data_IF_288641774772
#
_entry.id   IF_288641774772
#
_cell.length_a   1.000
_cell.length_b   1.000
_cell.length_c   1.000
_cell.angle_alpha   90.00
_cell.angle_beta   90.00
_cell.angle_gamma   90.00
#
_symmetry.space_group_name_H-M   'P 1'
#
loop_
_entity.id
_entity.type
_entity.pdbx_description
1 polymer ?
#
# COMPACT_ATOMS: atom_id res chain seq x y z
N UNK A 1 22.69 -5.04 7.23
CA UNK A 1 23.37 -3.35 6.89
C UNK A 1 23.12 -3.67 5.07
N UNK A 2 22.45 -3.01 4.01
CA UNK A 2 22.23 -3.18 2.49
C UNK A 2 23.78 -2.98 2.30
N UNK A 3 24.23 -3.77 1.16
CA UNK A 3 25.05 -3.53 0.35
C UNK A 3 25.35 -2.42 -0.54
N UNK A 4 24.02 -1.93 -1.28
CA UNK A 4 23.88 -0.89 -1.78
C UNK A 4 22.35 -0.13 -1.72
N UNK A 5 22.39 0.78 -2.37
CA UNK A 5 21.12 2.07 -2.05
C UNK A 5 19.78 1.71 -3.52
N UNK A 6 18.83 0.83 -2.08
CA UNK A 6 18.20 0.36 -3.48
C UNK A 6 16.66 1.36 -3.72
N UNK A 7 17.07 2.58 -3.21
CA UNK A 7 16.00 3.72 -3.71
C UNK A 7 16.79 4.48 -5.62
N UNK A 8 17.92 3.79 -5.83
CA UNK A 8 18.52 3.87 -6.86
C UNK A 8 17.43 3.41 -7.69
N UNK A 9 16.63 2.58 -7.45
CA UNK A 9 16.03 1.78 -8.55
C UNK A 9 14.94 2.29 -8.99
N UNK A 10 14.68 3.31 -8.71
CA UNK A 10 13.16 4.03 -9.56
C UNK A 10 13.92 4.85 -10.54
N UNK A 11 15.25 5.17 -10.72
CA UNK A 11 15.94 5.55 -12.25
C UNK A 11 16.12 4.85 -13.14
N UNK A 12 15.85 3.21 -13.00
CA UNK A 12 16.25 2.09 -13.85
C UNK A 12 15.48 2.63 -14.91
N UNK A 13 13.99 3.24 -15.27
CA UNK A 13 13.72 3.77 -16.17
C UNK A 13 14.17 4.23 -17.54
N UNK A 14 14.31 5.19 -16.56
CA UNK A 14 15.26 6.34 -17.44
C UNK A 14 16.11 5.85 -17.70
N UNK A 15 17.21 5.46 -17.22
CA UNK A 15 18.73 4.74 -17.31
C UNK A 15 18.36 3.68 -18.90
N UNK A 16 17.17 2.66 -18.95
CA UNK A 16 16.96 1.93 -20.00
C UNK A 16 16.55 2.38 -20.87
N UNK A 17 15.81 4.10 -20.98
CA UNK A 17 15.57 4.58 -22.40
C UNK A 17 16.71 5.25 -22.77
N UNK A 18 17.91 5.60 -21.98
CA UNK A 18 18.98 5.97 -22.17
C UNK A 18 20.09 4.66 -23.22
N UNK A 19 19.94 3.67 -22.58
CA UNK A 19 20.31 2.75 -22.87
C UNK A 19 19.94 2.37 -24.09
N UNK A 20 18.98 2.09 -24.37
CA UNK A 20 18.13 1.63 -25.45
C UNK A 20 18.42 2.48 -26.98
N UNK A 21 17.83 3.94 -26.83
CA UNK A 21 17.47 4.95 -27.42
C UNK A 21 19.12 5.16 -27.98
N UNK A 22 19.88 4.85 -27.66
CA UNK A 22 21.73 5.65 -27.58
C UNK A 22 22.63 4.55 -29.22
N UNK A 23 21.81 5.18 -30.49
CA UNK A 23 22.45 4.51 -31.72
C UNK A 23 23.66 5.12 -31.71
N UNK A 24 24.63 5.89 -31.32
CA UNK A 24 25.93 6.26 -31.27
C UNK A 24 26.66 5.05 -31.00
N UNK A 25 27.29 4.11 -31.52
CA UNK A 25 28.33 3.45 -31.30
C UNK A 25 30.19 4.17 -30.63
N UNK A 26 30.21 3.82 -29.75
CA UNK A 26 31.56 4.30 -29.12
C UNK A 26 32.50 3.67 -30.04
N UNK A 27 33.75 4.28 -30.44
CA UNK A 27 34.13 3.57 -31.34
C UNK A 27 35.63 3.90 -30.63
N UNK A 28 36.45 2.63 -30.19
CA UNK A 28 37.69 2.60 -29.26
C UNK A 28 38.11 2.12 -30.31
N UNK A 29 39.50 2.57 -30.25
CA UNK A 29 40.85 2.08 -30.64
C UNK A 29 40.68 0.43 -30.86
N UNK A 30 41.08 -0.39 -30.30
CA UNK A 30 41.09 -1.66 -30.21
C UNK A 30 39.20 -2.20 -29.13
N UNK A 31 38.49 -2.84 -30.05
CA UNK A 31 37.41 -2.95 -30.20
C UNK A 31 37.08 -4.17 -28.98
N UNK A 32 36.87 -4.05 -27.97
CA UNK A 32 36.91 -5.12 -26.80
C UNK A 32 35.05 -5.68 -27.19
N UNK A 33 34.47 -5.25 -27.77
CA UNK A 33 33.43 -6.36 -28.42
C UNK A 33 33.70 -6.91 -29.77
N UNK A 34 34.53 -6.79 -30.64
CA UNK A 34 34.95 -7.65 -31.46
C UNK A 34 35.20 -9.19 -30.86
N UNK A 35 34.93 -10.53 -31.65
CA UNK A 35 35.39 -12.20 -31.65
C UNK A 35 36.99 -12.06 -30.70
N UNK A 36 37.82 -11.23 -31.13
CA UNK A 36 39.19 -10.98 -30.71
C UNK A 36 38.90 -10.26 -29.95
N UNK A 37 38.59 -9.01 -28.90
CA UNK A 37 38.68 -8.14 -27.51
C UNK A 37 38.51 -9.24 -26.72
N UNK A 38 38.76 -7.94 -26.08
CA UNK A 38 38.67 -8.84 -24.56
C UNK A 38 37.13 -8.88 -24.03
N UNK A 39 36.48 -8.20 -24.69
CA UNK A 39 35.00 -8.66 -23.93
C UNK A 39 34.56 -9.71 -24.83
N UNK A 40 34.36 -9.51 -26.31
CA UNK A 40 33.94 -10.68 -27.57
C UNK A 40 34.55 -11.78 -27.17
N UNK A 41 35.69 -11.90 -26.61
CA UNK A 41 36.59 -13.39 -26.93
C UNK A 41 36.68 -13.86 -25.69
N UNK A 42 35.49 -13.21 -24.65
CA UNK A 42 35.84 -13.67 -23.12
C UNK A 42 34.84 -14.91 -23.36
N UNK A 43 35.49 -16.21 -22.56
CA UNK A 43 34.41 -17.74 -22.35
C UNK A 43 33.24 -17.94 -23.66
N UNK A 44 34.30 -17.34 -25.24
CA UNK A 44 32.62 -17.60 -25.60
C UNK A 44 31.34 -16.82 -25.73
N UNK A 45 31.61 -15.81 -24.68
CA UNK A 45 30.02 -14.94 -25.11
C UNK A 45 30.12 -14.51 -25.97
N UNK A 46 30.70 -13.86 -26.83
CA UNK A 46 30.54 -12.97 -27.98
C UNK A 46 29.14 -13.71 -28.97
N UNK A 47 28.54 -14.69 -28.87
CA UNK A 47 27.90 -15.26 -29.45
C UNK A 47 26.35 -15.25 -29.21
N UNK A 48 26.27 -14.88 -27.77
CA UNK A 48 25.38 -14.72 -26.64
C UNK A 48 25.01 -12.89 -26.07
N UNK A 49 25.50 -12.45 -26.45
CA UNK A 49 26.53 -10.69 -26.56
C UNK A 49 26.76 -10.41 -27.65
N UNK A 50 26.20 -10.26 -28.73
CA UNK A 50 26.54 -9.34 -29.75
C UNK A 50 27.17 -8.34 -30.14
N UNK A 51 28.18 -7.76 -30.49
CA UNK A 51 29.12 -7.00 -30.67
C UNK A 51 28.23 -5.51 -30.56
N UNK A 52 27.06 -5.28 -31.27
CA UNK A 52 26.07 -4.17 -31.37
C UNK A 52 25.40 -3.90 -29.55
N UNK A 53 25.58 -5.13 -28.66
CA UNK A 53 24.82 -4.89 -27.88
C UNK A 53 26.11 -4.79 -26.58
N UNK A 54 26.97 -5.08 -27.03
CA UNK A 54 28.20 -4.97 -26.07
C UNK A 54 29.02 -3.28 -26.49
N UNK A 55 28.48 -2.70 -27.95
CA UNK A 55 28.86 -1.77 -27.89
C UNK A 55 27.81 -0.59 -27.33
N UNK A 56 26.50 -1.07 -27.27
CA UNK A 56 25.52 -0.20 -26.67
C UNK A 56 25.82 -0.13 -25.33
N UNK A 57 26.23 -1.21 -24.52
CA UNK A 57 26.69 -1.02 -23.20
C UNK A 57 28.05 -0.06 -23.09
N UNK A 58 29.17 -0.17 -23.82
CA UNK A 58 30.01 0.93 -23.68
C UNK A 58 30.05 1.92 -24.03
N UNK A 59 29.49 2.59 -24.86
CA UNK A 59 28.30 3.69 -24.78
C UNK A 59 27.71 4.42 -23.77
N UNK A 60 26.61 3.24 -23.26
CA UNK A 60 26.15 4.07 -22.10
C UNK A 60 27.42 3.97 -20.97
N UNK A 61 28.09 2.90 -20.71
CA UNK A 61 29.55 3.21 -19.87
C UNK A 61 30.14 4.43 -20.15
N UNK A 62 30.70 4.98 -20.78
CA UNK A 62 30.92 6.18 -21.73
C UNK A 62 30.44 7.63 -21.02
N UNK A 63 28.89 7.11 -20.96
CA UNK A 63 28.43 8.45 -20.29
C UNK A 63 28.17 8.56 -18.99
N UNK A 64 28.66 7.84 -18.22
CA UNK A 64 28.90 7.31 -16.63
C UNK A 64 29.45 9.04 -16.04
N UNK A 65 28.85 10.19 -15.69
CA UNK A 65 29.66 11.15 -15.14
C UNK A 65 30.29 10.53 -14.08
N UNK A 66 31.16 11.23 -13.54
CA UNK A 66 32.57 11.58 -12.58
C UNK A 66 31.78 11.85 -11.25
N UNK A 67 32.12 10.42 -10.33
CA UNK A 67 31.40 11.14 -8.81
C UNK A 67 32.38 11.74 -8.10
N UNK A 68 33.37 13.30 -8.66
CA UNK A 68 34.24 13.57 -8.17
C UNK A 68 34.29 14.08 -6.90
N UNK A 69 32.75 14.40 -6.25
CA UNK A 69 32.74 15.00 -5.26
C UNK A 69 30.49 14.56 -4.62
N UNK A 70 30.10 13.50 -5.36
CA UNK A 70 28.65 12.90 -5.09
C UNK A 70 28.65 11.34 -5.06
N UNK A 71 28.80 11.21 -3.87
CA UNK A 71 27.90 9.49 -3.72
C UNK A 71 26.90 8.78 -4.01
N UNK A 72 26.14 9.76 -5.35
CA UNK A 72 25.04 10.05 -5.01
C UNK A 72 24.40 10.30 -6.57
N UNK A 73 25.17 10.01 -7.73
CA UNK A 73 24.25 10.32 -9.01
C UNK A 73 25.24 8.94 -10.25
N UNK A 74 26.17 8.74 -9.83
CA UNK A 74 26.79 7.68 -10.90
C UNK A 74 26.41 6.08 -10.35
N UNK A 75 26.06 6.53 -8.92
CA UNK A 75 25.79 4.84 -8.59
C UNK A 75 24.17 4.06 -9.21
N UNK A 76 23.32 5.15 -9.75
CA UNK A 76 22.33 4.78 -10.66
C UNK A 76 22.24 4.07 -11.82
N UNK A 77 23.46 4.65 -12.76
CA UNK A 77 23.40 4.22 -14.01
C UNK A 77 24.62 2.98 -13.50
N UNK A 78 25.72 2.60 -12.94
CA UNK A 78 26.51 1.78 -12.58
C UNK A 78 25.78 0.53 -12.20
N UNK A 79 24.67 1.12 -11.16
CA UNK A 79 23.71 -0.48 -11.22
C UNK A 79 23.29 -0.71 -12.38
N UNK A 80 21.99 0.27 -12.54
CA UNK A 80 21.60 -0.26 -13.98
C UNK A 80 22.39 -0.89 -14.74
N UNK A 81 23.66 -0.71 -15.42
CA UNK A 81 24.54 -1.09 -15.96
C UNK A 81 24.67 -2.44 -15.60
N UNK A 82 25.53 -3.06 -14.53
CA UNK A 82 25.41 -4.22 -13.69
C UNK A 82 24.03 -5.04 -14.01
N UNK A 83 22.81 -4.44 -13.64
CA UNK A 83 21.69 -5.05 -13.33
C UNK A 83 20.85 -5.73 -15.02
N UNK A 84 21.30 -4.92 -16.09
CA UNK A 84 21.48 -5.04 -17.20
C UNK A 84 21.81 -6.07 -18.16
N UNK A 85 23.36 -6.21 -17.63
CA UNK A 85 24.29 -7.38 -17.95
C UNK A 85 23.80 -8.84 -17.29
N UNK A 86 23.01 -8.59 -16.10
CA UNK A 86 22.95 -9.67 -15.59
C UNK A 86 22.31 -10.47 -16.23
N UNK A 87 20.58 -9.38 -16.60
CA UNK A 87 19.77 -10.09 -16.91
C UNK A 87 20.13 -10.75 -19.06
N UNK A 88 20.82 -9.91 -19.48
CA UNK A 88 21.24 -10.09 -20.72
C UNK A 88 21.51 -11.83 -20.54
N UNK A 89 22.76 -11.82 -19.61
CA UNK A 89 23.80 -13.22 -19.68
C UNK A 89 22.54 -13.99 -18.52
N UNK A 90 22.03 -13.73 -18.05
CA UNK A 90 20.90 -15.06 -17.55
C UNK A 90 20.04 -15.76 -18.03
N UNK A 91 19.76 -15.03 -19.49
CA UNK A 91 18.62 -15.58 -20.33
C UNK A 91 19.45 -16.76 -21.46
N UNK A 92 20.94 -16.86 -21.08
CA UNK A 92 21.61 -17.77 -21.55
C UNK A 92 22.66 -18.68 -20.31
N UNK A 93 21.94 -18.39 -19.24
CA UNK A 93 22.62 -19.27 -18.12
C UNK A 93 23.99 -18.62 -17.86
N UNK A 94 24.36 -17.71 -17.94
CA UNK A 94 25.54 -17.03 -18.17
C UNK A 94 26.12 -15.89 -16.97
N UNK A 95 24.71 -16.11 -16.07
CA UNK A 95 24.84 -14.51 -15.07
C UNK A 95 26.14 -14.99 -13.79
N UNK A 96 26.82 -15.95 -14.29
CA UNK A 96 28.13 -15.30 -13.28
C UNK A 96 29.14 -14.87 -14.45
N UNK A 97 29.18 -14.30 -15.76
CA UNK A 97 30.54 -13.51 -15.92
C UNK A 97 29.64 -12.30 -15.88
N UNK A 98 28.89 -12.15 -15.23
CA UNK A 98 28.25 -10.47 -15.55
C UNK A 98 29.51 -9.52 -14.87
N UNK A 99 30.36 -9.89 -13.43
CA UNK A 99 30.90 -9.46 -12.64
C UNK A 99 32.05 -8.74 -13.43
N UNK A 100 32.71 -10.11 -14.53
CA UNK A 100 34.09 -10.15 -14.92
C UNK A 100 33.88 -8.88 -16.60
N UNK A 101 32.96 -9.29 -16.80
CA UNK A 101 32.26 -8.44 -18.47
C UNK A 101 32.33 -6.92 -18.10
N UNK A 102 31.20 -6.64 -16.42
CA UNK A 102 31.15 -5.19 -16.16
C UNK A 102 32.62 -4.56 -15.52
N UNK A 103 33.61 -5.77 -15.54
CA UNK A 103 34.67 -5.12 -14.74
C UNK A 103 35.52 -4.24 -16.13
N UNK A 104 35.61 -5.53 -17.03
CA UNK A 104 36.51 -5.45 -18.32
C UNK A 104 35.70 -4.20 -18.95
N UNK A 105 34.49 -3.91 -18.92
CA UNK A 105 33.93 -2.82 -20.10
C UNK A 105 33.98 -1.35 -19.15
N UNK A 106 34.12 -1.16 -17.98
CA UNK A 106 34.80 -0.25 -17.01
C UNK A 106 35.31 -0.12 -17.55
N UNK A 107 36.42 -0.57 -17.15
CA UNK A 107 37.82 -0.36 -17.95
C UNK A 107 38.39 -0.07 -18.76
N UNK A 108 37.27 -0.67 -20.21
CA UNK A 108 37.70 -0.29 -21.79
C UNK A 108 37.46 1.09 -21.80
N UNK A 109 36.81 1.89 -20.93
CA UNK A 109 36.24 3.18 -21.34
C UNK A 109 37.02 3.71 -20.55
N UNK A 110 36.96 3.88 -19.37
CA UNK A 110 37.26 4.73 -18.30
C UNK A 110 38.88 4.73 -17.84
N UNK A 111 39.68 3.06 -18.51
CA UNK A 111 40.79 2.95 -17.27
C UNK A 111 40.43 2.19 -16.49
N UNK A 112 41.87 1.20 -15.83
CA UNK A 112 42.17 0.47 -14.76
C UNK A 112 42.02 1.00 -13.35
N UNK A 113 42.60 2.66 -13.57
CA UNK A 113 42.91 3.52 -12.36
C UNK A 113 41.45 3.74 -12.28
N UNK A 114 40.13 4.23 -12.80
CA UNK A 114 39.39 5.32 -12.53
C UNK A 114 38.36 4.79 -11.30
N UNK A 115 37.49 5.47 -11.13
CA UNK A 115 36.96 5.62 -9.75
C UNK A 115 35.32 5.36 -9.83
N UNK A 116 34.96 5.24 -10.55
CA UNK A 116 33.50 5.35 -11.78
C UNK A 116 33.42 3.48 -10.98
N UNK A 117 32.10 3.71 -10.91
CA UNK A 117 31.63 2.39 -10.18
C UNK A 117 32.18 1.41 -9.67
N UNK A 118 33.20 2.42 -8.88
CA UNK A 118 33.90 1.91 -7.68
C UNK A 118 33.36 0.18 -7.05
N UNK A 119 31.77 0.52 -6.22
CA UNK A 119 31.36 -0.45 -5.44
C UNK A 119 30.90 -1.92 -6.45
N UNK A 120 30.89 -1.64 -7.14
CA UNK A 120 30.02 -2.79 -8.12
C UNK A 120 31.19 -3.56 -9.00
N UNK A 121 32.09 -2.58 -9.11
CA UNK A 121 33.72 -3.18 -9.75
C UNK A 121 34.41 -4.17 -9.36
N UNK A 122 34.22 -4.19 -8.09
CA UNK A 122 34.51 -5.02 -6.84
C UNK A 122 33.52 -5.94 -6.46
N UNK A 123 32.44 -5.82 -5.98
CA UNK A 123 31.66 -6.35 -5.21
C UNK A 123 30.59 -7.03 -6.39
N UNK A 124 30.28 -8.18 -6.73
CA UNK A 124 29.46 -9.32 -7.38
C UNK A 124 27.90 -9.23 -6.73
N UNK A 125 27.15 -8.31 -7.07
CA UNK A 125 25.45 -8.83 -6.85
C UNK A 125 25.34 -10.27 -6.80
N UNK A 126 24.06 -10.58 -5.47
CA UNK A 126 23.87 -12.33 -5.34
C UNK A 126 23.18 -12.35 -6.00
N UNK A 127 22.51 -13.13 -6.50
CA UNK A 127 20.78 -13.70 -6.97
C UNK A 127 19.94 -13.02 -6.65
N UNK A 128 19.72 -13.12 -4.86
CA UNK A 128 18.66 -12.74 -4.37
C UNK A 128 18.84 -11.20 -4.60
N UNK A 129 19.85 -10.90 -4.18
CA UNK A 129 20.13 -9.56 -4.38
C UNK A 129 19.40 -8.54 -5.84
N UNK A 130 19.66 -9.49 -6.75
CA UNK A 130 18.93 -9.49 -8.18
C UNK A 130 17.59 -9.48 -8.03
N UNK A 131 17.32 -10.61 -7.71
CA UNK A 131 15.84 -10.56 -7.49
C UNK A 131 14.53 -9.51 -6.55
N UNK A 132 15.35 -9.23 -5.62
CA UNK A 132 14.82 -7.83 -5.19
C UNK A 132 15.04 -6.69 -6.31
N UNK A 133 16.03 -6.42 -6.82
CA UNK A 133 15.89 -5.20 -7.91
C UNK A 133 14.90 -5.95 -8.91
N UNK A 134 15.06 -6.74 -9.42
CA UNK A 134 13.80 -7.40 -10.20
C UNK A 134 12.16 -6.74 -9.90
N UNK A 135 12.27 -7.15 -8.47
CA UNK A 135 11.04 -6.74 -7.98
C UNK A 135 10.08 -5.43 -7.69
N UNK A 136 11.70 -4.53 -7.16
CA UNK A 136 11.21 -2.98 -7.44
C UNK A 136 11.51 -2.40 -8.30
N UNK A 137 11.97 -3.19 -9.39
CA UNK A 137 11.98 -2.32 -11.05
C UNK A 137 10.22 -2.58 -11.58
N UNK A 138 10.04 -3.76 -11.62
CA UNK A 138 9.11 -4.10 -11.79
C UNK A 138 7.82 -3.21 -11.25
N UNK A 139 7.71 -3.14 -9.83
CA UNK A 139 6.71 -2.13 -8.98
C UNK A 139 6.49 -0.90 -9.89
N UNK A 140 8.48 -0.40 -9.55
CA UNK A 140 8.20 0.96 -10.52
C UNK A 140 7.91 1.34 -11.80
N UNK A 141 8.01 0.16 -12.76
CA UNK A 141 7.63 0.32 -14.21
C UNK A 141 6.17 -0.17 -14.21
N UNK A 142 5.13 -0.69 -13.67
CA UNK A 142 3.93 -0.66 -12.64
C UNK A 142 3.50 0.73 -12.54
N UNK A 143 3.83 1.37 -12.04
CA UNK A 143 3.14 2.36 -11.40
C UNK A 143 3.67 3.28 -12.43
N UNK A 144 4.26 3.46 -13.42
CA UNK A 144 5.26 4.51 -13.87
C UNK A 144 3.72 3.73 -15.40
N UNK A 145 3.41 2.70 -15.69
CA UNK A 145 2.57 2.62 -16.79
C UNK A 145 1.24 2.80 -16.24
N UNK A 146 0.78 2.83 -15.08
CA UNK A 146 -0.35 3.67 -14.49
C UNK A 146 -0.49 5.07 -14.72
N UNK A 147 0.93 5.77 -14.37
CA UNK A 147 0.95 7.09 -14.53
C UNK A 147 0.56 7.55 -15.93
N UNK A 148 1.37 6.91 -16.87
CA UNK A 148 1.54 7.44 -17.89
C UNK A 148 0.28 7.10 -19.29
N UNK A 149 -0.38 6.42 -18.52
CA UNK A 149 -1.60 5.10 -19.28
C UNK A 149 -0.86 4.52 -20.47
N UNK A 150 0.63 3.84 -20.77
CA UNK A 150 1.14 3.50 -21.73
C UNK A 150 1.30 2.21 -21.13
N UNK A 151 0.62 0.97 -21.15
CA UNK A 151 0.79 -0.49 -20.87
C UNK A 151 1.30 -1.13 -22.12
N UNK A 152 2.14 -2.06 -22.09
CA UNK A 152 3.07 -2.80 -23.02
C UNK A 152 1.65 -3.69 -23.53
N UNK A 153 1.77 -4.28 -24.68
CA UNK A 153 1.07 -5.35 -25.08
C UNK A 153 0.90 -6.69 -24.06
N UNK A 154 -0.76 -7.02 -23.90
CA UNK A 154 -1.14 -8.36 -23.15
C UNK A 154 -0.91 -7.53 -21.77
N UNK A 155 -0.49 -6.33 -21.50
CA UNK A 155 -1.06 -5.47 -20.18
C UNK A 155 -1.98 -4.81 -19.69
N UNK A 156 -2.48 -4.28 -19.19
CA UNK A 156 -3.74 -3.71 -18.53
C UNK A 156 -3.42 -3.54 -16.97
N UNK A 157 -4.37 -2.06 -16.89
CA UNK A 157 -4.12 -1.00 -15.57
C UNK A 157 -4.13 -2.16 -14.15
N UNK A 158 -5.18 -2.99 -14.30
CA UNK A 158 -5.57 -3.40 -13.28
C UNK A 158 -4.69 -4.98 -13.15
N UNK A 159 -4.01 -5.54 -14.04
CA UNK A 159 -2.87 -6.13 -13.63
C UNK A 159 -1.32 -5.43 -12.97
N UNK A 160 -1.11 -4.50 -13.48
CA UNK A 160 -0.21 -3.56 -12.90
C UNK A 160 -0.52 -3.23 -11.39
N UNK A 161 -1.84 -2.89 -10.98
CA UNK A 161 -2.35 -2.76 -10.05
C UNK A 161 -1.85 -4.16 -9.04
N UNK A 162 -2.32 -5.24 -9.28
CA UNK A 162 -2.48 -6.27 -8.75
C UNK A 162 -1.16 -7.20 -8.39
N UNK A 163 -0.42 -6.94 -9.42
CA UNK A 163 1.25 -7.59 -9.43
C UNK A 163 2.29 -6.74 -8.73
N UNK A 164 1.72 -4.79 -8.45
CA UNK A 164 2.33 -4.06 -7.19
C UNK A 164 1.93 -4.26 -6.15
N UNK A 165 0.65 -4.77 -5.83
CA UNK A 165 0.09 -5.26 -4.41
C UNK A 165 0.41 -6.31 -3.74
N UNK A 166 0.54 -7.12 -4.74
CA UNK A 166 1.24 -8.50 -4.13
C UNK A 166 2.61 -8.77 -3.70
N UNK A 167 3.53 -7.95 -4.88
CA UNK A 167 4.82 -7.95 -4.38
C UNK A 167 4.73 -6.78 -3.11
N UNK A 168 4.19 -5.92 -2.79
CA UNK A 168 4.49 -5.15 -1.91
C UNK A 168 4.28 -5.84 -0.34
N UNK A 169 2.86 -6.66 -0.19
CA UNK A 169 2.38 -7.28 0.75
C UNK A 169 3.73 -8.07 1.73
N UNK A 170 4.26 -9.57 0.16
CA UNK A 170 5.25 -10.16 0.77
C UNK A 170 6.34 -9.18 1.32
N UNK A 171 7.03 -8.30 0.70
CA UNK A 171 8.36 -7.36 1.66
C UNK A 171 7.63 -6.61 2.38
N UNK A 172 5.96 -6.35 2.72
CA UNK A 172 5.74 -5.36 3.57
C UNK A 172 6.14 -6.21 5.06
N UNK A 173 5.58 -7.07 5.50
CA UNK A 173 5.75 -8.01 6.33
C UNK A 173 7.24 -8.19 6.80
N UNK A 174 8.22 -8.08 5.81
CA UNK A 174 9.49 -8.35 6.38
C UNK A 174 10.12 -6.93 6.50
N UNK A 175 10.02 -5.80 6.32
CA UNK A 175 10.27 -4.47 6.28
C UNK A 175 9.45 -3.85 7.93
N UNK A 176 8.29 -4.60 8.45
CA UNK A 176 7.92 -4.55 9.80
C UNK A 176 9.33 -4.77 11.10
N UNK A 177 10.18 -5.87 10.82
CA UNK A 177 11.53 -6.29 11.47
C UNK A 177 12.12 -5.51 11.61
N UNK A 178 12.81 -4.77 10.35
CA UNK A 178 13.95 -3.94 10.06
C UNK A 178 13.69 -2.94 8.99
N UNK A 179 13.04 -1.75 9.24
CA UNK A 179 12.65 -0.87 8.68
C UNK A 179 13.39 0.13 8.06
N UNK A 180 14.79 -0.07 8.49
CA UNK A 180 16.22 1.11 8.15
C UNK A 180 16.89 0.62 6.85
N UNK A 181 16.42 -0.58 6.26
CA UNK A 181 17.46 -1.00 5.19
C UNK A 181 16.95 -0.01 3.80
N UNK A 182 17.54 0.14 3.12
CA UNK A 182 17.24 1.31 1.53
C UNK A 182 15.97 0.49 0.86
N UNK A 183 16.06 -1.16 1.36
CA UNK A 183 14.70 -1.71 0.09
C UNK A 183 14.05 -1.55 0.97
N UNK A 184 13.93 -1.19 2.36
CA UNK A 184 12.41 -1.07 2.95
C UNK A 184 11.94 0.27 2.72
N UNK A 185 13.11 1.23 2.52
CA UNK A 185 13.02 2.81 2.44
C UNK A 185 12.53 2.63 0.74
N UNK A 186 12.97 1.78 -0.37
CA UNK A 186 12.48 2.40 -1.69
C UNK A 186 11.05 1.16 -1.52
N UNK A 187 10.64 0.37 -1.20
CA UNK A 187 9.44 -0.21 -1.12
C UNK A 187 8.27 0.94 0.00
N UNK A 188 8.80 1.82 0.73
CA UNK A 188 7.80 2.94 1.04
C UNK A 188 7.47 4.04 0.54
N UNK A 189 8.67 3.96 -0.55
CA UNK A 189 8.67 5.53 -1.37
C UNK A 189 7.45 4.38 -2.72
N UNK A 190 7.42 2.95 -2.70
CA UNK A 190 6.51 2.54 -3.96
C UNK A 190 5.31 3.07 -3.32
N UNK A 191 5.00 2.56 -1.87
CA UNK A 191 3.65 2.89 -1.14
C UNK A 191 2.95 4.10 -1.17
N UNK A 192 3.58 5.04 -1.05
CA UNK A 192 3.91 6.42 -0.99
C UNK A 192 3.00 6.67 -2.56
N UNK A 193 3.54 6.12 -3.55
CA UNK A 193 3.39 6.87 -4.50
C UNK A 193 1.83 6.01 -5.66
N UNK A 194 2.30 4.59 -5.00
CA UNK A 194 0.50 3.66 -5.44
C UNK A 194 -0.53 4.49 -4.47
N UNK A 195 -0.57 4.93 -3.50
CA UNK A 195 -1.72 5.64 -2.54
C UNK A 195 -1.95 7.23 -2.88
N UNK A 196 -0.89 7.70 -3.21
CA UNK A 196 -1.41 9.06 -3.89
C UNK A 196 -1.59 9.33 -5.07
N UNK A 197 -1.85 7.91 -5.90
CA UNK A 197 -2.45 7.90 -7.63
C UNK A 197 -3.53 8.34 -7.44
N UNK A 198 -4.42 8.97 -7.65
CA UNK A 198 -6.12 9.51 -7.79
C UNK A 198 -6.55 8.51 -9.14
N UNK A 199 -7.62 7.78 -8.63
CA UNK A 199 -8.54 7.16 -9.42
C UNK A 199 -8.25 5.58 -10.16
N UNK A 200 -6.64 4.94 -8.91
CA UNK A 200 -6.06 4.47 -9.06
C UNK A 200 -6.61 2.78 -9.58
N UNK A 201 -7.79 2.65 -8.59
CA UNK A 201 -8.98 1.17 -8.87
C UNK A 201 -10.06 1.11 -10.04
N UNK A 202 -10.21 2.89 -10.41
CA UNK A 202 -11.24 2.92 -11.44
C UNK A 202 -10.98 2.38 -12.78
N UNK A 203 -11.99 1.52 -13.01
CA UNK A 203 -12.23 0.46 -14.54
C UNK A 203 -11.52 -0.62 -13.51
N UNK A 204 -11.32 -1.04 -12.64
CA UNK A 204 -10.95 -2.38 -12.37
C UNK A 204 -11.72 -3.22 -11.67
N UNK A 205 -12.43 -4.48 -11.49
CA UNK A 205 -13.10 -4.71 -10.97
C UNK A 205 -12.57 -5.64 -9.96
N UNK A 206 -12.30 -6.14 -8.84
CA UNK A 206 -12.02 -6.90 -8.06
C UNK A 206 -10.36 -7.01 -7.44
N UNK A 207 -10.13 -5.96 -7.26
CA UNK A 207 -8.72 -5.13 -6.94
C UNK A 207 -8.77 -5.38 -5.40
N UNK A 208 -7.62 -6.28 -5.16
CA UNK A 208 -7.27 -6.86 -3.59
C UNK A 208 -7.33 -5.93 -2.81
N UNK A 209 -6.26 -5.02 -3.05
CA UNK A 209 -5.91 -3.46 -2.55
C UNK A 209 -6.12 -2.09 -2.77
N UNK A 210 -7.07 -1.54 -2.27
CA UNK A 210 -7.49 -0.26 -2.88
C UNK A 210 -6.15 0.81 -2.45
N UNK A 211 -5.51 0.57 -1.05
CA UNK A 211 -4.32 0.64 -0.95
C UNK A 211 -3.46 0.77 0.30
N UNK A 212 -2.15 0.81 0.01
CA UNK A 212 -1.00 -0.08 0.77
C UNK A 212 -0.60 0.16 2.08
N UNK A 213 -0.35 -0.39 3.05
CA UNK A 213 -0.91 -2.03 3.06
C UNK A 213 -2.23 -2.33 2.89
N UNK A 214 -2.47 -3.55 2.02
CA UNK A 214 -3.98 -3.58 2.02
C UNK A 214 -4.49 -4.06 3.58
N UNK A 215 -5.86 -3.40 4.03
CA UNK A 215 -6.65 -3.36 5.05
C UNK A 215 -6.81 -4.70 4.68
N UNK A 216 -6.97 -5.99 5.84
CA UNK A 216 -6.80 -6.92 6.19
C UNK A 216 -8.65 -7.44 5.98
N UNK A 217 -9.38 -6.60 6.29
CA UNK A 217 -10.67 -6.19 6.09
C UNK A 217 -11.48 -6.37 4.95
N UNK A 218 -10.47 -5.98 3.27
CA UNK A 218 -11.32 -5.67 2.08
C UNK A 218 -11.29 -7.11 1.70
N UNK A 219 -10.79 -8.13 1.87
CA UNK A 219 -10.98 -10.07 1.72
C UNK A 219 -11.96 -10.04 2.14
N UNK A 220 -13.19 -9.85 3.31
CA UNK A 220 -13.80 -10.25 3.91
C UNK A 220 -15.13 -9.50 2.69
N UNK A 221 -15.34 -9.82 1.07
CA UNK A 221 -16.93 -9.92 0.59
C UNK A 221 -17.56 -10.63 1.59
N UNK A 222 -18.08 -9.96 2.71
CA UNK A 222 -19.57 -10.49 2.83
C UNK A 222 -20.21 -10.39 1.57
N UNK A 223 -21.22 -11.20 1.53
CA UNK A 223 -21.87 -10.99 -0.05
C UNK A 223 -22.99 -9.65 0.77
N UNK A 224 -22.86 -8.54 -0.27
CA UNK A 224 -23.82 -7.62 -0.06
C UNK A 224 -24.92 -8.03 0.30
N UNK A 225 -25.54 -6.99 1.26
CA UNK A 225 -26.47 -7.52 2.04
C UNK A 225 -27.51 -7.24 0.79
N UNK A 226 -27.98 -8.43 0.33
CA UNK A 226 -29.13 -9.17 0.39
C UNK A 226 -29.61 -9.94 1.50
N UNK A 227 -29.78 -9.46 2.60
CA UNK A 227 -30.53 -9.19 3.77
C UNK A 227 -31.93 -10.28 3.18
N UNK A 228 -31.78 -11.56 3.14
CA UNK A 228 -33.04 -12.57 2.79
C UNK A 228 -34.29 -11.88 3.51
N UNK A 229 -35.24 -11.66 2.73
CA UNK A 229 -36.85 -10.98 3.66
C UNK A 229 -36.77 -11.96 5.07
N UNK A 230 -36.57 -13.27 4.81
CA UNK A 230 -36.74 -14.38 5.78
C UNK A 230 -35.89 -14.12 7.20
N UNK A 231 -34.81 -13.17 7.01
CA UNK A 231 -33.68 -13.21 8.55
C UNK A 231 -34.35 -12.06 8.88
N UNK A 232 -34.80 -11.05 8.40
CA UNK A 232 -35.54 -9.52 9.00
C UNK A 232 -36.93 -10.07 9.74
N UNK A 233 -37.59 -11.02 8.95
CA UNK A 233 -38.78 -11.52 9.32
C UNK A 233 -38.65 -12.48 10.91
N UNK A 234 -37.76 -13.36 10.44
CA UNK A 234 -37.43 -13.77 11.84
C UNK A 234 -36.65 -13.22 13.17
N UNK A 235 -35.80 -12.21 12.49
CA UNK A 235 -35.55 -11.28 14.18
C UNK A 235 -36.44 -10.22 14.39
N UNK A 236 -37.39 -9.79 13.54
CA UNK A 236 -38.54 -9.47 13.99
C UNK A 236 -39.81 -10.30 14.76
N UNK A 237 -40.09 -11.11 14.50
CA UNK A 237 -40.73 -12.27 15.25
C UNK A 237 -40.36 -12.58 16.39
N UNK A 238 -39.12 -12.70 16.69
CA UNK A 238 -38.11 -13.41 18.02
C UNK A 238 -38.30 -11.93 18.95
N UNK A 239 -37.95 -10.77 18.39
CA UNK A 239 -38.20 -9.79 19.12
C UNK A 239 -39.91 -8.98 19.49
N UNK A 240 -40.29 -9.48 18.72
CA UNK A 240 -41.91 -8.81 18.53
C UNK A 240 -42.44 -10.36 20.15
N UNK A 241 -42.12 -11.53 20.00
CA UNK A 241 -42.26 -12.68 20.89
C UNK A 241 -41.42 -12.95 22.37
N UNK A 242 -40.29 -12.20 22.45
CA UNK A 242 -39.85 -12.08 23.48
C UNK A 242 -40.16 -10.85 24.06
N UNK A 243 -39.96 -9.44 23.70
CA UNK A 243 -40.73 -8.37 24.53
C UNK A 243 -42.10 -8.73 25.33
N UNK A 244 -42.75 -9.30 25.35
CA UNK A 244 -44.27 -9.91 25.93
C UNK A 244 -43.89 -10.88 26.92
N UNK A 245 -42.78 -11.67 26.59
CA UNK A 245 -42.51 -12.70 27.72
C UNK A 245 -41.62 -11.91 29.01
N UNK A 246 -40.75 -10.99 28.50
CA UNK A 246 -40.11 -10.59 29.84
C UNK A 246 -40.91 -8.89 30.11
N UNK A 247 -41.52 -8.78 29.44
CA UNK A 247 -42.90 -7.49 30.12
C UNK A 247 -43.74 -9.09 31.32
N UNK A 248 -43.97 -10.07 31.35
CA UNK A 248 -44.77 -10.75 32.01
C UNK A 248 -43.99 -11.28 32.81
N UNK A 249 -42.83 -11.96 32.99
CA UNK A 249 -41.87 -11.92 33.62
C UNK A 249 -41.28 -10.91 34.61
N UNK A 250 -41.02 -9.70 34.15
CA UNK A 250 -41.28 -8.26 34.74
C UNK A 250 -42.44 -7.89 35.94
N UNK A 251 -43.57 -8.54 35.21
CA UNK A 251 -45.13 -7.79 35.81
C UNK A 251 -45.26 -8.79 37.25
N UNK A 252 -44.83 -10.06 36.22
CA UNK A 252 -44.95 -11.45 37.36
C UNK A 252 -44.00 -11.51 38.48
N UNK A 253 -42.55 -11.70 38.31
CA UNK A 253 -41.89 -11.86 39.56
C UNK A 253 -40.47 -10.87 39.53
N UNK A 254 -41.31 -9.39 39.15
CA UNK A 254 -40.53 -8.04 40.15
C UNK A 254 -41.54 -7.35 40.95
N UNK A 255 -41.34 -7.90 42.34
CA UNK A 255 -41.88 -7.63 43.27
C UNK A 255 -41.83 -6.13 43.53
N UNK A 256 -42.47 -5.17 42.60
CA UNK A 256 -42.47 -3.63 43.01
C UNK A 256 -43.30 -3.04 44.08
N UNK A 257 -43.75 -4.07 45.31
CA UNK A 257 -44.56 -4.18 46.17
C UNK A 257 -43.82 -3.94 47.54
N UNK A 258 -43.29 -2.88 47.89
CA UNK A 258 -43.45 -1.97 49.37
C UNK A 258 -42.12 -1.37 49.24
N UNK A 259 -41.22 -1.73 48.48
CA UNK A 259 -39.88 -0.37 48.57
C UNK A 259 -39.97 1.06 47.58
N UNK A 260 -40.42 0.82 46.31
CA UNK A 260 -40.35 2.02 45.66
C UNK A 260 -41.79 3.06 45.81
N UNK A 261 -42.87 2.24 46.99
CA UNK A 261 -43.85 3.12 46.73
C UNK A 261 -43.34 3.95 47.96
N UNK A 262 -42.68 3.34 49.04
CA UNK A 262 -42.10 3.78 49.84
C UNK A 262 -41.09 5.12 49.62
N UNK A 263 -40.25 5.01 48.59
CA UNK A 263 -38.95 5.86 47.84
C UNK A 263 -40.13 7.11 47.74
N UNK A 264 -41.09 6.50 46.79
CA UNK A 264 -41.78 7.78 46.21
C UNK A 264 -42.44 8.86 47.08
N UNK A 265 -43.38 8.16 47.87
CA UNK A 265 -43.78 8.78 49.72
C UNK A 265 -42.75 9.52 49.89
N UNK A 266 -41.56 9.29 50.57
CA UNK A 266 -40.71 9.66 51.28
C UNK A 266 -40.17 11.04 50.10
N UNK A 267 -40.45 11.10 48.68
CA UNK A 267 -39.59 12.35 47.71
C UNK A 267 -40.42 12.58 47.65
N UNK A 268 -42.00 12.59 47.67
CA UNK A 268 -43.49 13.11 47.76
C UNK A 268 -43.63 14.33 48.84
N UNK A 269 -43.20 13.56 50.30
CA UNK A 269 -43.10 14.21 51.18
C UNK A 269 -42.15 15.09 51.69
N UNK A 270 -40.63 15.03 51.11
CA UNK A 270 -39.43 15.75 50.94
C UNK A 270 -39.74 16.80 49.99
N UNK A 271 -40.63 17.25 48.92
CA UNK A 271 -41.21 18.45 47.94
C UNK A 271 -42.04 18.97 49.04
N UNK A 272 -43.10 18.40 49.61
CA UNK A 272 -44.19 19.07 50.45
C UNK A 272 -43.58 20.02 51.42
N UNK A 273 -42.27 19.48 52.25
CA UNK A 273 -41.85 20.09 52.96
C UNK A 273 -40.94 21.04 52.70
N UNK A 274 -40.62 21.44 51.66
CA UNK A 274 -39.73 22.52 51.04
C UNK A 274 -41.13 23.57 50.51
N UNK A 275 -42.12 22.81 50.01
CA UNK A 275 -43.01 23.90 49.74
C UNK A 275 -43.80 24.56 50.07
N UNK A 276 -44.33 23.90 51.76
CA UNK A 276 -44.60 24.42 53.17
C UNK A 276 -43.51 25.32 53.35
N UNK A 277 -42.00 25.17 53.46
CA UNK A 277 -41.61 26.24 53.23
C UNK A 277 -41.00 27.42 52.68
N UNK A 278 -41.10 27.81 51.89
CA UNK A 278 -41.91 28.32 50.53
C UNK A 278 -42.91 29.42 50.92
N UNK A 279 -43.78 28.48 50.91
CA UNK A 279 -45.29 29.36 51.50
C UNK A 279 -45.45 29.52 53.07
N UNK A 280 -44.29 29.41 53.91
CA UNK A 280 -44.30 30.26 55.13
C UNK A 280 -43.79 31.56 54.92
N UNK A 281 -43.01 31.74 53.46
CA UNK A 281 -41.95 33.45 53.60
C UNK A 281 -42.97 34.33 52.74
N UNK A 282 -44.19 33.61 52.38
CA UNK A 282 -45.10 34.81 51.55
C UNK A 282 -46.58 34.77 52.18
N UNK A 283 -46.47 35.91 53.30
CA UNK A 283 -47.50 36.44 53.90
C UNK A 283 -48.91 37.11 52.73
N UNK A 284 -49.60 36.26 52.92
CA UNK A 284 -50.93 36.57 52.44
C UNK A 284 -51.33 38.10 51.34
N UNK A 285 -52.26 37.60 50.34
CA UNK A 285 -53.49 38.52 50.38
C UNK A 285 -55.15 37.70 50.12
N UNK A 286 -55.70 38.23 50.52
CA UNK A 286 -57.05 37.54 50.32
C UNK A 286 -57.53 37.48 48.99
N UNK A 287 -58.60 36.99 48.70
CA UNK A 287 -59.98 36.22 49.24
C UNK A 287 -60.56 35.27 47.86
N UNK A 288 -61.37 34.58 48.32
CA UNK A 288 -62.93 34.28 47.69
C UNK A 288 -63.09 33.67 46.09
N UNK A 289 -63.48 32.70 45.98
CA UNK A 289 -64.09 31.73 47.09
C UNK A 289 -65.26 30.66 45.71
N UNK A 290 -64.75 29.13 45.90
CA UNK A 290 -66.01 28.65 45.71
C UNK A 290 -66.43 28.27 44.65
N UNK A 291 -66.26 26.54 43.63
CA UNK A 291 -66.71 25.96 43.93
C UNK A 291 -68.08 25.56 42.99
N UNK A 292 -67.85 24.56 42.04
CA UNK A 292 -68.93 23.46 41.73
C UNK A 292 -68.68 23.04 39.99
N UNK A 293 -68.58 21.58 40.48
CA UNK A 293 -69.13 20.24 40.41
C UNK A 293 -70.06 20.04 39.37
N UNK A 294 -69.70 19.20 38.60
CA UNK A 294 -70.51 18.13 37.75
C UNK A 294 -69.81 17.27 36.95
N UNK A 295 -69.19 16.10 36.79
CA UNK A 295 -70.24 14.89 36.69
C UNK A 295 -70.60 14.25 35.37
N UNK A 296 -70.11 13.12 35.12
CA UNK A 296 -70.63 11.85 34.58
C UNK A 296 -70.99 12.38 32.69
N UNK A 297 -70.12 11.66 32.05
CA UNK A 297 -70.81 10.29 31.38
C UNK A 297 -71.49 10.44 29.76
N UNK A 298 -71.56 9.88 28.86
CA UNK A 298 -71.03 8.40 28.37
C UNK A 298 -71.70 8.32 26.98
N UNK A 299 -70.88 7.92 25.90
CA UNK A 299 -71.15 7.16 24.51
C UNK A 299 -72.04 7.77 23.55
N UNK A 300 -72.33 7.65 22.19
CA UNK A 300 -71.67 7.16 21.37
C UNK A 300 -71.76 7.67 19.89
N UNK A 301 -71.18 7.04 18.48
CA UNK A 301 -71.70 6.90 17.61
C UNK A 301 -71.90 8.07 16.14
N UNK A 302 -70.61 7.74 15.12
CA UNK A 302 -71.10 8.31 14.15
C UNK A 302 -72.33 8.45 13.48
N UNK A 303 -72.39 9.18 12.48
CA UNK A 303 -72.76 8.64 10.97
C UNK A 303 -72.03 9.98 9.91
#
# INVERSE_FOLDING_TARGET
MDKFDYLLVKEFLKNKNILENNDNDLELANNPCSSYGSIGSYQNIGEKFPEHRCKKALTFASKIKDEYYNFGYAQEDCLYLYYWLYNEFKAYNMSQHTFDIYFQLINAVHGPNNMKCRYYRYTSISEIEIQLLDDLYGMYTNLHYIETSSYPSGKIKCNCITECSDKYEVYHEKCKSNNTSSFCRALDDIKNKYNKMPNLTDGCDNIKCKMLPCDSNENIRLPSPKIKKSITAILSTILILIIPILLFIIYKFLPCNSSMHRGIKKIMNKCRGKYKECNKSQNSEISNSIYWNNNYNVLYSST
#
